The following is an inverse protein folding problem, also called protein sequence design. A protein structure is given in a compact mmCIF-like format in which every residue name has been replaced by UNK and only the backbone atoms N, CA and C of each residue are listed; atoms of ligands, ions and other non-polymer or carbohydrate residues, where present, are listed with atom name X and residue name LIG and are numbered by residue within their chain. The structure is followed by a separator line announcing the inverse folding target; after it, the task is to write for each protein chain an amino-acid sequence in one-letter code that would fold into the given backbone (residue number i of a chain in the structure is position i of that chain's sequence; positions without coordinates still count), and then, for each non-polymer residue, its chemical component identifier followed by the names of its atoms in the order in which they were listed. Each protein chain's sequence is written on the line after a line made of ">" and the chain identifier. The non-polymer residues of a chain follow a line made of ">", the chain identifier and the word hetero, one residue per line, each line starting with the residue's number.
data_IF_048685080118
#
_entry.id   IF_048685080118
#
_cell.length_a   1.000
_cell.length_b   1.000
_cell.length_c   1.000
_cell.angle_alpha   90.00
_cell.angle_beta   90.00
_cell.angle_gamma   90.00
#
_symmetry.space_group_name_H-M   'P 1'
#
loop_
_entity.id
_entity.type
_entity.pdbx_description
1 polymer ?
#
# COMPACT_ATOMS: atom_id res chain seq x y z
N UNK A 1 -0.15 -34.92 -16.31
CA UNK A 1 -0.76 -33.74 -15.81
C UNK A 1 0.46 -33.02 -15.33
N UNK A 2 0.71 -31.84 -16.01
CA UNK A 2 1.59 -30.79 -15.80
C UNK A 2 0.91 -29.67 -16.60
N UNK A 3 0.41 -28.75 -15.76
CA UNK A 3 0.39 -27.04 -15.80
C UNK A 3 0.03 -26.55 -14.21
N UNK A 4 0.60 -26.43 -13.38
CA UNK A 4 0.09 -25.35 -11.94
C UNK A 4 0.07 -24.37 -12.94
N UNK A 5 -1.25 -23.73 -13.35
CA UNK A 5 -1.74 -22.51 -13.81
C UNK A 5 -1.48 -21.94 -12.70
N UNK A 6 -0.51 -20.90 -12.96
CA UNK A 6 -0.51 -20.05 -11.79
C UNK A 6 -1.74 -18.78 -12.43
N UNK A 7 -2.48 -18.98 -11.38
CA UNK A 7 -3.49 -17.90 -11.06
C UNK A 7 -3.40 -16.76 -10.64
N UNK A 8 -2.53 -15.88 -11.89
CA UNK A 8 -2.87 -14.56 -11.50
C UNK A 8 -4.63 -14.14 -11.01
N UNK A 9 -4.48 -14.01 -9.44
CA UNK A 9 -5.72 -13.70 -9.20
C UNK A 9 -5.64 -11.96 -9.93
N UNK A 10 -6.35 -11.77 -10.96
CA UNK A 10 -6.59 -10.86 -11.82
C UNK A 10 -7.40 -10.05 -10.15
N UNK A 11 -6.27 -9.30 -9.46
CA UNK A 11 -6.84 -8.75 -7.97
C UNK A 11 -7.59 -7.68 -8.16
N UNK A 12 -9.23 -7.49 -8.18
CA UNK A 12 -10.07 -6.63 -8.40
C UNK A 12 -10.34 -5.77 -7.33
N UNK A 13 -10.84 -4.54 -7.65
CA UNK A 13 -10.55 -3.62 -6.04
C UNK A 13 -11.37 -4.50 -5.76
N UNK A 14 -12.48 -4.75 -5.21
CA UNK A 14 -13.27 -5.19 -4.28
C UNK A 14 -12.65 -6.49 -3.54
N UNK A 15 -11.97 -7.42 -4.19
CA UNK A 15 -10.66 -8.02 -3.45
C UNK A 15 -10.20 -7.52 -2.54
N UNK A 16 -9.23 -6.94 -3.38
CA UNK A 16 -8.28 -5.88 -2.47
C UNK A 16 -8.73 -4.98 -1.29
N UNK A 17 -9.71 -4.38 -1.50
CA UNK A 17 -10.23 -3.79 -0.40
C UNK A 17 -11.08 -4.93 0.66
N UNK A 18 -11.52 -5.79 0.76
CA UNK A 18 -11.76 -7.36 1.13
C UNK A 18 -10.65 -7.51 2.46
N UNK A 19 -9.58 -7.49 1.99
CA UNK A 19 -8.46 -7.83 2.35
C UNK A 19 -7.98 -6.90 4.55
N UNK A 20 -8.59 -5.66 3.46
CA UNK A 20 -8.06 -4.41 4.23
C UNK A 20 -9.41 -4.66 5.61
N UNK A 21 -10.57 -5.44 5.23
CA UNK A 21 -11.58 -5.50 6.47
C UNK A 21 -11.34 -6.22 7.67
N UNK A 22 -10.93 -5.34 8.39
CA UNK A 22 -10.88 -5.71 9.71
C UNK A 22 -9.70 -5.06 10.21
N UNK A 23 -8.98 -4.17 9.46
CA UNK A 23 -8.17 -2.91 10.01
C UNK A 23 -8.94 -1.37 10.16
N UNK A 24 -8.72 -0.73 11.10
CA UNK A 24 -9.07 0.68 11.38
C UNK A 24 -8.67 1.69 10.50
N UNK A 25 -9.33 1.51 9.41
CA UNK A 25 -8.76 2.80 8.44
C UNK A 25 -9.07 4.10 8.86
N UNK A 26 -8.36 5.06 8.66
CA UNK A 26 -9.07 6.56 8.42
C UNK A 26 -10.07 7.00 7.36
N UNK A 27 -11.10 6.95 7.51
CA UNK A 27 -11.85 8.12 7.01
C UNK A 27 -11.19 8.21 5.96
N UNK A 28 -10.20 9.27 5.66
CA UNK A 28 -9.38 10.09 4.78
C UNK A 28 -8.14 10.01 5.13
N UNK A 29 -6.86 9.06 4.18
CA UNK A 29 -5.27 9.45 4.76
C UNK A 29 -4.80 11.11 4.68
N UNK A 30 -4.10 11.25 5.59
CA UNK A 30 -3.23 12.56 4.65
C UNK A 30 -2.15 12.21 3.12
N UNK A 31 -2.74 13.29 2.51
CA UNK A 31 -1.98 13.18 1.27
C UNK A 31 -0.81 13.14 1.08
N UNK A 32 -0.06 13.57 1.61
CA UNK A 32 1.66 14.01 1.81
C UNK A 32 1.89 12.40 2.47
N UNK A 33 1.21 11.71 3.23
CA UNK A 33 1.68 10.38 3.93
C UNK A 33 1.22 9.31 2.53
N UNK A 34 0.24 9.47 1.87
CA UNK A 34 0.13 8.88 0.59
C UNK A 34 1.20 8.81 -0.06
N UNK A 35 1.37 9.97 -1.19
CA UNK A 35 2.52 10.63 -1.86
C UNK A 35 3.69 10.18 -1.72
N UNK A 36 4.16 10.29 -0.62
CA UNK A 36 5.47 9.32 -0.02
C UNK A 36 5.55 7.87 0.30
N UNK A 37 4.06 7.18 0.42
CA UNK A 37 4.14 6.10 0.35
C UNK A 37 3.66 5.80 -1.14
N UNK A 38 3.63 6.28 -2.31
CA UNK A 38 3.94 6.14 -3.49
C UNK A 38 5.18 6.29 -4.12
N UNK A 39 5.72 7.25 -3.45
CA UNK A 39 7.23 7.08 -3.59
C UNK A 39 8.27 6.17 -3.44
N UNK A 40 7.92 5.61 -1.90
CA UNK A 40 8.69 4.06 -1.54
C UNK A 40 8.54 2.96 -2.51
N UNK A 41 7.06 3.60 -2.94
CA UNK A 41 6.94 1.77 -4.24
C UNK A 41 7.60 1.82 -5.61
N UNK A 42 8.28 3.47 -5.45
CA UNK A 42 9.36 2.99 -6.60
C UNK A 42 10.44 3.08 -6.50
N UNK A 43 10.72 2.65 -5.14
CA UNK A 43 12.06 2.37 -4.52
C UNK A 43 12.07 0.97 -4.44
N UNK A 44 10.94 0.25 -4.31
CA UNK A 44 10.01 -1.17 -3.33
C UNK A 44 11.29 -1.99 -4.68
N UNK A 45 11.65 -3.40 -3.84
CA UNK A 45 11.95 -4.23 -4.94
C UNK A 45 13.22 -4.20 -6.17
N UNK A 46 14.39 -2.68 -5.27
CA UNK A 46 15.40 -2.54 -5.42
C UNK A 46 16.24 -3.17 -4.76
N UNK A 47 16.47 -3.43 -3.69
CA UNK A 47 16.89 -4.05 -2.54
C UNK A 47 17.48 -5.32 -2.97
N UNK A 48 18.17 -6.40 -2.21
CA UNK A 48 18.55 -7.37 -2.11
C UNK A 48 18.29 -8.48 -0.40
N UNK A 49 17.21 -7.71 0.24
CA UNK A 49 17.61 -8.49 1.67
C UNK A 49 15.97 -8.43 2.26
N UNK A 50 15.41 -9.03 2.76
CA UNK A 50 14.42 -9.71 3.72
C UNK A 50 14.16 -8.19 4.65
N UNK A 51 14.84 -7.28 5.04
CA UNK A 51 15.00 -6.27 5.82
C UNK A 51 14.25 -4.68 5.02
N UNK A 52 14.70 -5.05 3.61
CA UNK A 52 13.66 -3.60 2.71
C UNK A 52 12.68 -3.00 3.43
N UNK A 53 11.59 -3.92 3.36
CA UNK A 53 10.25 -3.02 3.45
C UNK A 53 10.48 -1.94 4.94
N UNK A 54 10.50 -2.38 6.19
CA UNK A 54 11.24 -1.62 7.55
C UNK A 54 12.09 -0.70 7.20
N UNK A 55 13.14 -0.68 6.38
CA UNK A 55 14.33 0.53 6.03
C UNK A 55 13.15 1.58 4.75
N UNK A 56 12.52 0.88 4.30
CA UNK A 56 11.82 2.04 3.49
C UNK A 56 10.63 2.83 3.52
N UNK A 57 9.90 2.02 4.93
CA UNK A 57 8.98 2.65 5.75
C UNK A 57 9.49 4.15 6.35
N UNK A 58 10.95 3.72 7.02
CA UNK A 58 11.47 4.20 7.82
C UNK A 58 11.82 5.82 7.30
N UNK A 59 12.74 5.23 5.83
CA UNK A 59 13.26 6.21 4.99
C UNK A 59 12.09 7.27 4.17
N UNK A 60 10.92 6.26 3.75
CA UNK A 60 10.01 7.53 3.41
C UNK A 60 9.07 7.95 4.86
N UNK A 61 9.37 8.23 6.13
CA UNK A 61 8.61 8.42 7.19
C UNK A 61 7.69 8.22 7.41
N UNK A 62 7.07 6.82 7.10
CA UNK A 62 6.10 5.89 7.28
C UNK A 62 6.65 4.86 8.80
N UNK A 63 7.41 4.68 8.90
CA UNK A 63 7.88 4.72 10.40
C UNK A 63 7.56 5.74 11.52
N UNK A 64 6.86 4.89 12.42
CA UNK A 64 6.52 5.55 14.20
C UNK A 64 7.79 6.70 14.44
N UNK A 65 7.17 7.84 14.62
CA UNK A 65 8.41 8.85 15.27
C UNK A 65 7.91 8.83 17.36
N UNK A 66 8.10 9.23 17.95
CA UNK A 66 8.30 9.73 19.25
C UNK A 66 7.24 10.56 19.49
N UNK A 67 7.50 12.08 18.54
CA UNK A 67 6.47 12.95 17.84
C UNK A 67 5.55 13.15 17.87
N UNK A 68 5.74 12.00 16.78
CA UNK A 68 4.05 11.56 16.08
C UNK A 68 2.79 11.96 16.89
N UNK A 69 1.85 12.40 16.84
CA UNK A 69 0.25 12.95 17.11
C UNK A 69 -0.61 11.21 16.80
N UNK A 70 -0.98 11.00 18.35
CA UNK A 70 -1.79 9.97 18.40
C UNK A 70 -2.23 9.42 16.82
N UNK A 71 -2.97 10.44 15.96
CA UNK A 71 -3.86 10.20 14.75
C UNK A 71 -2.84 10.03 13.85
N UNK A 72 -1.15 10.49 13.75
CA UNK A 72 -0.22 10.90 12.67
C UNK A 72 0.06 9.15 13.00
N UNK A 73 0.46 9.01 13.75
CA UNK A 73 0.70 7.34 14.15
C UNK A 73 -0.10 6.07 13.91
N UNK A 74 -1.51 6.66 14.04
CA UNK A 74 -2.53 5.72 13.37
C UNK A 74 -2.45 5.27 12.54
N UNK A 75 -2.45 6.64 11.11
CA UNK A 75 -2.07 6.60 9.62
C UNK A 75 -1.23 6.23 8.99
N UNK A 76 -0.06 6.24 9.83
CA UNK A 76 1.13 5.63 9.71
C UNK A 76 0.98 3.72 9.61
N UNK A 77 0.48 3.28 10.92
CA UNK A 77 0.01 1.89 11.00
C UNK A 77 -0.29 1.52 9.82
N UNK A 78 -1.58 2.08 9.47
CA UNK A 78 -2.24 1.68 8.53
C UNK A 78 -2.00 1.41 6.79
N UNK A 79 -1.21 2.81 6.51
CA UNK A 79 -0.41 3.03 5.72
C UNK A 79 0.36 1.67 5.44
N UNK A 80 1.45 1.14 6.43
CA UNK A 80 1.80 0.20 6.51
C UNK A 80 1.14 -0.99 6.39
N UNK A 81 0.39 -1.04 6.96
CA UNK A 81 -0.87 -2.67 6.46
C UNK A 81 -0.96 -2.42 5.17
N UNK A 82 -1.40 -1.57 4.54
CA UNK A 82 -2.15 -1.53 3.30
C UNK A 82 -0.92 -1.64 2.15
N UNK A 83 0.34 -1.15 2.25
CA UNK A 83 1.74 -1.38 1.39
C UNK A 83 2.19 -2.56 1.36
N UNK A 84 1.99 -2.97 2.89
CA UNK A 84 2.45 -4.58 2.69
C UNK A 84 1.35 -5.47 2.04
N UNK A 85 0.19 -5.29 2.18
CA UNK A 85 -0.72 -6.26 1.41
C UNK A 85 -0.76 -6.17 -0.31
N UNK A 86 -0.54 -4.78 -0.63
CA UNK A 86 0.54 -4.49 -1.75
C UNK A 86 1.50 -5.33 -2.16
N UNK A 87 2.39 -5.26 -1.41
CA UNK A 87 3.34 -6.16 -1.92
C UNK A 87 3.51 -7.44 -1.63
N UNK A 88 2.72 -7.89 -0.75
CA UNK A 88 2.29 -9.70 -0.99
C UNK A 88 0.82 -9.95 -2.50
N UNK A 89 0.17 -9.02 -2.67
CA UNK A 89 -0.58 -9.24 -3.91
C UNK A 89 0.04 -9.37 -4.84
N UNK A 90 1.43 -8.48 -5.18
CA UNK A 90 2.34 -8.73 -6.56
C UNK A 90 1.80 -7.77 -7.17
N UNK A 91 1.19 -7.05 -7.06
CA UNK A 91 1.40 -5.18 -7.58
C UNK A 91 2.50 -4.96 -8.22
N UNK A 92 2.79 -4.55 -9.52
CA UNK A 92 4.07 -3.96 -10.06
C UNK A 92 4.08 -2.37 -8.98
N UNK A 93 5.33 -2.23 -8.93
CA UNK A 93 5.83 -0.78 -8.90
C UNK A 93 4.54 0.26 -9.27
N UNK A 94 4.35 0.22 -10.15
CA UNK A 94 3.75 1.16 -10.97
C UNK A 94 1.79 1.10 -10.48
N UNK A 95 1.60 0.01 -10.24
CA UNK A 95 0.20 -0.02 -10.03
C UNK A 95 0.00 0.46 -8.67
N UNK A 96 1.01 0.29 -7.39
CA UNK A 96 0.78 0.15 -6.22
C UNK A 96 1.14 1.50 -6.34
N UNK A 97 2.02 2.40 -6.94
CA UNK A 97 2.66 3.89 -6.30
C UNK A 97 1.44 4.58 -6.89
N UNK A 98 0.31 4.28 -8.14
CA UNK A 98 -0.74 4.89 -8.78
C UNK A 98 -1.72 4.57 -7.64
N UNK A 99 -2.02 3.39 -7.40
CA UNK A 99 -2.99 2.99 -5.94
C UNK A 99 -3.26 3.49 -4.79
N UNK A 100 -1.71 3.66 -4.23
CA UNK A 100 -1.59 4.24 -2.54
C UNK A 100 -1.54 5.67 -2.79
N UNK A 101 -1.13 6.64 -4.04
CA UNK A 101 -1.54 8.05 -4.42
C UNK A 101 -2.63 8.19 -4.73
N UNK A 102 -3.80 7.42 -4.82
CA UNK A 102 -4.78 7.67 -4.94
C UNK A 102 -5.94 7.08 -4.04
N UNK A 103 -5.41 6.58 -2.81
CA UNK A 103 -6.19 5.64 -2.19
C UNK A 103 -7.84 6.32 -1.40
N UNK A 104 -7.84 6.98 -1.35
CA UNK A 104 -8.88 8.14 -0.81
C UNK A 104 -10.03 8.10 -2.17
N UNK A 105 -9.40 8.23 -3.05
CA UNK A 105 -10.35 7.88 -4.02
C UNK A 105 -10.73 6.74 -4.10
N UNK A 106 -10.51 5.69 -4.23
CA UNK A 106 -10.74 4.05 -4.56
C UNK A 106 -12.09 3.60 -4.36
N UNK A 107 -13.00 4.61 -3.65
CA UNK A 107 -14.43 4.51 -3.42
C UNK A 107 -15.32 5.31 -4.36
N UNK A 108 -14.49 6.63 -4.71
CA UNK A 108 -14.94 7.63 -5.62
C UNK A 108 -15.82 6.94 -7.30
N UNK A 109 -16.79 6.99 -7.39
CA UNK A 109 -17.95 6.67 -8.45
C UNK A 109 -17.01 6.96 -9.33
N UNK A 110 -16.43 6.31 -10.25
CA UNK A 110 -16.04 6.87 -11.54
C UNK A 110 -14.41 6.89 -11.73
N UNK A 111 -14.17 6.10 -10.42
CA UNK A 111 -12.53 5.61 -10.17
C UNK A 111 -12.46 4.58 -10.68
N UNK A 112 -11.19 4.59 -11.89
CA UNK A 112 -10.65 2.91 -12.33
C UNK A 112 -9.67 2.70 -11.63
N UNK A 113 -9.63 1.31 -11.47
CA UNK A 113 -9.17 0.62 -11.04
C UNK A 113 -7.93 0.20 -11.54
N UNK A 114 -6.78 0.43 -12.18
CA UNK A 114 -5.47 -0.45 -12.56
C UNK A 114 -5.93 0.00 -14.16
N UNK A 115 -5.60 0.48 -14.96
CA UNK A 115 -5.88 0.62 -16.65
C UNK A 115 -4.70 -0.29 -17.15
#
# INVERSE_FOLDING_TARGET
>A
MHLIDRGLIDLNQEDFLQQLEGIILPETFDQDLLDRAAEMFGKWGKGRHMNESEHLFESFGLGTKTEDSPEVKMQKAALRFVCTRMMEAQFSRKEASDLIRNFNRLKDPGYKWLD
#
